data_IF_204760859504
#
_entry.id   IF_204760859504
#
_cell.length_a   1.000
_cell.length_b   1.000
_cell.length_c   1.000
_cell.angle_alpha   90.00
_cell.angle_beta   90.00
_cell.angle_gamma   90.00
#
_symmetry.space_group_name_H-M   'P 1'
#
loop_
_entity.id
_entity.type
_entity.pdbx_description
1 polymer ?
#
# COMPACT_ATOMS: atom_id res chain seq x y z
N UNK A 1 -11.49 13.98 30.62
CA UNK A 1 -11.68 14.88 29.09
C UNK A 1 -11.23 16.21 29.51
N UNK A 2 -10.43 16.39 28.59
CA UNK A 2 -9.84 17.75 28.28
C UNK A 2 -8.49 17.68 27.15
N UNK A 3 -8.71 16.50 26.45
CA UNK A 3 -7.22 16.74 25.09
C UNK A 3 -7.51 16.57 23.69
N UNK A 4 -8.74 17.05 23.47
CA UNK A 4 -9.30 16.86 21.64
C UNK A 4 -9.08 18.10 21.00
N UNK A 5 -8.66 19.28 22.15
CA UNK A 5 -8.30 20.77 21.08
C UNK A 5 -7.01 21.63 21.24
N UNK A 6 -6.42 20.30 21.23
CA UNK A 6 -4.92 21.52 21.13
C UNK A 6 -3.95 21.08 19.88
N UNK A 7 -4.04 20.26 18.80
CA UNK A 7 -3.27 19.83 17.44
C UNK A 7 -4.00 20.46 16.51
N UNK A 8 -4.96 21.79 16.42
CA UNK A 8 -5.29 22.01 15.15
C UNK A 8 -4.81 24.24 15.30
N UNK A 9 -3.93 24.20 16.22
CA UNK A 9 -3.73 25.71 16.43
C UNK A 9 -2.59 26.29 16.04
N UNK A 10 -1.68 26.17 15.11
CA UNK A 10 -0.37 26.44 14.65
C UNK A 10 -0.66 27.23 12.76
N UNK A 11 -1.84 26.92 12.43
CA UNK A 11 -1.62 27.33 11.15
C UNK A 11 -2.82 28.30 10.82
N UNK A 12 -3.63 28.84 11.61
CA UNK A 12 -4.87 29.84 11.30
C UNK A 12 -4.46 31.71 11.50
N UNK A 13 -2.71 31.51 11.81
CA UNK A 13 -2.50 32.89 12.76
C UNK A 13 -1.76 34.05 11.84
N UNK A 14 -2.24 33.45 10.22
CA UNK A 14 -2.06 34.47 9.08
C UNK A 14 -2.81 35.39 8.05
N UNK A 15 -3.74 34.78 8.54
CA UNK A 15 -5.23 35.20 7.48
C UNK A 15 -6.33 36.74 8.62
N UNK A 16 -6.05 36.60 10.22
CA UNK A 16 -7.50 37.75 10.74
C UNK A 16 -6.48 38.93 11.56
N UNK A 17 -5.45 39.44 10.76
CA UNK A 17 -4.96 40.79 11.12
C UNK A 17 -5.41 41.66 10.37
N UNK A 18 -6.26 42.21 9.99
CA UNK A 18 -6.95 43.52 9.54
C UNK A 18 -8.78 43.93 10.50
N UNK A 19 -7.87 44.40 11.86
CA UNK A 19 -8.86 45.05 12.48
C UNK A 19 -9.60 46.13 11.38
N UNK A 20 -10.95 46.37 11.19
CA UNK A 20 -11.56 47.72 10.66
C UNK A 20 -12.21 48.44 11.83
N UNK A 21 -11.42 49.56 11.26
CA UNK A 21 -11.52 50.85 11.48
C UNK A 21 -13.39 51.40 11.28
N UNK A 22 -14.62 51.54 11.64
CA UNK A 22 -15.89 51.73 11.37
C UNK A 22 -15.66 53.48 11.47
N UNK A 23 -16.42 53.65 10.21
CA UNK A 23 -16.36 55.38 10.30
C UNK A 23 -17.60 55.30 8.71
N UNK A 24 -18.67 55.74 9.40
CA UNK A 24 -19.70 56.03 9.11
C UNK A 24 -19.62 56.62 7.66
N UNK A 25 -21.01 56.60 6.86
CA UNK A 25 -21.38 57.22 5.90
C UNK A 25 -20.82 57.52 4.22
N UNK A 26 -21.36 56.70 3.17
CA UNK A 26 -21.66 56.85 2.06
C UNK A 26 -22.65 56.03 1.15
N UNK A 27 -23.45 55.98 1.05
CA UNK A 27 -24.85 55.50 0.37
C UNK A 27 -24.53 54.66 -1.02
N UNK A 28 -24.52 53.26 -1.00
CA UNK A 28 -24.80 52.39 -2.01
C UNK A 28 -24.59 52.32 -3.63
N UNK A 29 -23.79 52.03 -4.42
CA UNK A 29 -24.13 51.82 -5.92
C UNK A 29 -23.65 50.53 -5.77
N UNK A 30 -25.29 49.81 -5.85
CA UNK A 30 -25.22 48.25 -5.89
C UNK A 30 -24.73 47.45 -6.87
N UNK A 31 -23.12 47.49 -6.99
CA UNK A 31 -22.59 46.56 -7.60
C UNK A 31 -23.30 45.21 -7.47
N UNK A 32 -24.08 44.75 -8.81
CA UNK A 32 -24.33 43.30 -8.94
C UNK A 32 -23.31 42.41 -8.75
N UNK A 33 -22.90 42.00 -7.94
CA UNK A 33 -21.67 40.95 -8.36
C UNK A 33 -22.28 39.77 -9.37
N UNK A 34 -22.12 40.08 -10.41
CA UNK A 34 -21.85 38.54 -11.17
C UNK A 34 -22.16 37.44 -11.21
N UNK A 35 -23.54 36.75 -11.21
CA UNK A 35 -24.04 35.72 -10.70
C UNK A 35 -23.24 34.29 -10.55
N UNK A 36 -22.43 34.38 -9.17
CA UNK A 36 -20.65 33.46 -9.82
C UNK A 36 -21.31 32.40 -10.71
N UNK A 37 -20.68 32.26 -11.93
CA UNK A 37 -20.47 30.69 -12.84
C UNK A 37 -19.29 30.27 -11.73
N UNK A 38 -19.30 29.02 -11.54
CA UNK A 38 -18.96 27.83 -11.11
C UNK A 38 -18.57 27.64 -12.58
N UNK A 39 -17.48 27.77 -13.24
CA UNK A 39 -16.84 26.93 -14.25
C UNK A 39 -17.29 25.60 -14.40
N UNK A 40 -17.93 25.30 -15.56
CA UNK A 40 -19.24 23.94 -15.61
C UNK A 40 -17.47 22.76 -15.32
N UNK A 41 -18.01 21.95 -14.34
CA UNK A 41 -17.05 21.04 -13.89
C UNK A 41 -16.36 20.41 -15.44
N UNK A 42 -15.25 20.57 -15.46
CA UNK A 42 -14.45 20.04 -16.37
C UNK A 42 -14.69 18.09 -15.98
N UNK A 43 -14.47 17.48 -17.20
CA UNK A 43 -14.59 15.70 -17.20
C UNK A 43 -13.56 15.46 -16.68
N UNK A 44 -11.86 15.98 -16.04
CA UNK A 44 -11.50 16.11 -14.97
C UNK A 44 -11.42 15.95 -13.71
N UNK A 45 -12.27 17.27 -13.43
CA UNK A 45 -12.82 17.39 -12.39
C UNK A 45 -13.62 16.36 -11.57
N UNK A 46 -14.76 15.72 -12.44
CA UNK A 46 -15.44 14.09 -12.22
C UNK A 46 -14.84 13.23 -11.80
N UNK A 47 -13.43 12.82 -12.43
CA UNK A 47 -13.00 11.63 -12.90
C UNK A 47 -11.57 11.67 -11.46
N UNK A 48 -11.41 13.20 -10.91
CA UNK A 48 -10.55 13.40 -9.49
C UNK A 48 -11.78 12.79 -8.40
N UNK A 49 -12.50 14.03 -8.37
CA UNK A 49 -13.47 13.45 -7.27
C UNK A 49 -13.90 12.16 -7.07
N UNK A 50 -14.45 10.98 -8.25
CA UNK A 50 -14.38 9.44 -8.39
C UNK A 50 -13.03 9.32 -7.28
N UNK A 51 -12.34 9.35 -8.13
CA UNK A 51 -10.68 8.43 -7.40
C UNK A 51 -11.02 9.20 -5.31
N UNK A 52 -11.43 10.24 -5.51
CA UNK A 52 -11.25 10.76 -4.15
C UNK A 52 -12.04 9.88 -3.28
N UNK A 53 -13.49 10.08 -3.97
CA UNK A 53 -14.68 9.27 -3.09
C UNK A 53 -14.31 7.74 -2.94
N UNK A 54 -13.67 7.00 -3.82
CA UNK A 54 -12.97 5.75 -3.60
C UNK A 54 -11.97 5.48 -2.58
N UNK A 55 -10.75 6.63 -2.69
CA UNK A 55 -9.84 6.18 -1.53
C UNK A 55 -10.57 6.51 0.06
N UNK A 56 -11.05 7.52 -0.23
CA UNK A 56 -11.88 8.18 1.22
C UNK A 56 -12.83 6.84 1.61
N UNK A 57 -13.71 6.06 0.51
CA UNK A 57 -14.62 4.70 1.16
C UNK A 57 -13.43 3.40 1.34
N UNK A 58 -12.60 3.70 0.68
CA UNK A 58 -11.74 2.58 0.92
C UNK A 58 -11.04 2.67 2.57
N UNK A 59 -10.35 4.05 2.49
CA UNK A 59 -10.22 4.67 4.51
C UNK A 59 -10.80 4.33 5.19
N UNK A 60 -12.38 4.87 5.17
CA UNK A 60 -13.18 4.57 6.30
C UNK A 60 -13.88 3.08 6.34
N UNK A 61 -13.82 2.43 5.34
CA UNK A 61 -14.08 0.81 5.51
C UNK A 61 -13.13 -0.11 6.32
N UNK A 62 -11.64 0.35 6.15
CA UNK A 62 -10.33 -0.19 6.79
C UNK A 62 -10.95 0.42 8.26
N UNK A 63 -10.64 1.75 8.28
CA UNK A 63 -10.81 2.08 9.70
C UNK A 63 -11.88 1.75 10.71
N UNK A 64 -13.13 1.08 9.58
CA UNK A 64 -14.27 0.26 10.50
C UNK A 64 -13.87 -0.83 10.90
N UNK A 65 -13.14 -1.66 10.31
CA UNK A 65 -12.66 -2.76 10.93
C UNK A 65 -11.54 -2.65 12.45
N UNK A 66 -10.51 -1.72 12.18
CA UNK A 66 -9.81 -1.25 13.02
C UNK A 66 -10.28 -1.14 14.23
N UNK A 67 -11.44 -0.36 14.19
CA UNK A 67 -11.90 0.25 15.32
C UNK A 67 -13.21 -0.75 15.78
N UNK A 68 -12.76 -2.05 15.60
CA UNK A 68 -13.76 -3.42 15.73
C UNK A 68 -13.16 -3.84 16.74
N UNK A 69 -11.90 -4.57 16.23
CA UNK A 69 -11.34 -5.57 16.39
C UNK A 69 -9.64 -4.77 17.83
N UNK A 70 -9.70 -5.54 18.73
CA UNK A 70 -8.58 -5.77 19.60
C UNK A 70 -7.30 -6.22 19.14
N UNK A 71 -6.31 -4.93 18.67
CA UNK A 71 -5.24 -5.65 18.51
C UNK A 71 -4.36 -5.56 19.55
N UNK A 72 -3.34 -6.90 19.97
CA UNK A 72 -2.14 -7.22 20.74
C UNK A 72 -0.86 -6.72 20.30
N UNK A 73 -0.50 -5.82 21.47
CA UNK A 73 0.97 -5.55 20.48
C UNK A 73 1.73 -6.45 21.10
N UNK A 74 2.22 -7.74 20.07
CA UNK A 74 3.22 -8.65 20.96
C UNK A 74 3.71 -8.92 19.41
N UNK A 75 4.89 -8.89 18.93
CA UNK A 75 5.61 -9.40 17.83
C UNK A 75 6.28 -10.73 17.94
N UNK A 76 6.34 -11.06 19.20
CA UNK A 76 7.18 -12.05 20.22
C UNK A 76 6.27 -13.09 19.63
N UNK A 77 5.07 -13.17 20.12
CA UNK A 77 3.77 -14.11 20.31
C UNK A 77 3.50 -14.37 19.26
N UNK A 78 3.62 -15.67 18.22
CA UNK A 78 2.80 -15.91 17.36
C UNK A 78 1.20 -15.90 17.31
N UNK A 79 0.60 -15.60 17.92
CA UNK A 79 -0.81 -15.87 18.43
C UNK A 79 -1.43 -14.19 17.81
N UNK A 80 -0.64 -13.35 18.62
CA UNK A 80 -0.90 -12.31 18.10
C UNK A 80 -0.31 -11.60 16.62
N UNK A 81 0.47 -12.47 16.31
CA UNK A 81 1.13 -12.34 15.07
C UNK A 81 -0.02 -12.59 14.14
N UNK A 82 -0.15 -13.80 14.14
CA UNK A 82 -1.59 -14.72 13.14
C UNK A 82 -2.84 -13.85 13.80
N UNK A 83 -3.18 -13.49 14.38
CA UNK A 83 -4.89 -12.63 14.50
C UNK A 83 -4.49 -11.09 13.77
N UNK A 84 -3.28 -10.65 14.00
CA UNK A 84 -2.83 -9.40 13.44
C UNK A 84 -2.81 -8.98 11.90
N UNK A 85 -2.50 -10.00 11.25
CA UNK A 85 -2.49 -10.75 9.72
C UNK A 85 -4.10 -11.27 9.42
N UNK A 86 -4.60 -11.60 10.53
CA UNK A 86 -6.10 -11.89 9.83
C UNK A 86 -7.01 -10.59 10.27
N UNK A 87 -6.59 -9.38 10.77
CA UNK A 87 -7.11 -8.01 10.77
C UNK A 87 -7.24 -7.37 10.10
N UNK A 88 -5.64 -7.58 9.46
CA UNK A 88 -5.21 -6.85 7.91
C UNK A 88 -5.68 -7.31 6.94
N UNK A 89 -5.72 -8.85 6.76
CA UNK A 89 -6.27 -9.80 5.50
C UNK A 89 -7.69 -8.93 5.05
N UNK A 90 -8.74 -9.13 6.64
CA UNK A 90 -10.23 -8.61 6.82
C UNK A 90 -10.26 -7.21 5.97
N UNK A 91 -8.97 -6.13 6.68
CA UNK A 91 -9.18 -4.84 6.30
C UNK A 91 -9.01 -4.47 4.60
N UNK A 92 -8.34 -5.90 4.35
CA UNK A 92 -7.54 -5.43 2.87
C UNK A 92 -9.05 -6.30 1.94
N UNK A 93 -9.73 -7.15 2.71
CA UNK A 93 -10.53 -7.77 1.68
C UNK A 93 -12.02 -6.62 1.33
N UNK A 94 -12.45 -6.32 2.48
CA UNK A 94 -13.60 -5.68 3.23
C UNK A 94 -13.67 -4.04 2.33
N UNK A 95 -12.03 -3.15 2.35
CA UNK A 95 -11.48 -2.32 1.56
C UNK A 95 -11.13 -2.77 0.45
N UNK A 96 -11.51 -3.13 -0.57
CA UNK A 96 -10.87 -4.08 -1.79
C UNK A 96 -9.72 -3.73 -2.19
N UNK A 97 -8.87 -3.81 -1.55
CA UNK A 97 -7.47 -3.85 -1.99
C UNK A 97 -6.70 -4.78 -2.06
N UNK A 98 -6.06 -4.38 -3.13
CA UNK A 98 -5.19 -5.75 -3.88
C UNK A 98 -4.19 -6.63 -2.80
N UNK A 99 -4.12 -7.92 -3.14
CA UNK A 99 -2.96 -8.59 -2.09
C UNK A 99 -1.63 -8.42 -3.00
N UNK A 100 -0.31 -8.31 -2.13
CA UNK A 100 0.82 -7.92 -3.07
C UNK A 100 0.62 -9.19 -4.20
N UNK A 101 0.49 -10.39 -4.69
CA UNK A 101 0.41 -11.05 -5.71
C UNK A 101 -0.12 -10.07 -6.53
N UNK A 102 -1.59 -9.77 -6.51
CA UNK A 102 -2.39 -9.35 -7.27
C UNK A 102 -1.93 -8.21 -7.80
N UNK A 103 -1.26 -7.12 -6.62
CA UNK A 103 -0.36 -5.80 -7.21
C UNK A 103 0.82 -6.35 -8.33
N UNK A 104 1.41 -7.27 -7.78
CA UNK A 104 2.74 -7.73 -8.59
C UNK A 104 2.42 -8.22 -9.91
N UNK A 105 1.12 -9.04 -10.22
CA UNK A 105 0.51 -8.88 -11.42
C UNK A 105 0.13 -8.04 -12.56
N UNK A 106 -0.90 -7.12 -11.44
CA UNK A 106 -1.30 -6.09 -12.48
C UNK A 106 -0.26 -4.81 -13.00
N UNK A 107 1.12 -5.03 -12.39
CA UNK A 107 2.06 -4.22 -12.59
C UNK A 107 2.95 -4.91 -13.87
N UNK A 108 3.20 -6.14 -13.96
CA UNK A 108 3.36 -7.04 -14.78
C UNK A 108 2.26 -7.03 -16.01
N UNK A 109 0.86 -6.78 -15.75
CA UNK A 109 0.65 -7.13 -17.24
C UNK A 109 0.50 -5.51 -17.53
N UNK A 110 0.39 -4.53 -17.13
CA UNK A 110 0.49 -2.86 -17.12
C UNK A 110 1.70 -2.35 -18.41
N UNK A 111 2.98 -3.04 -17.68
CA UNK A 111 4.03 -2.63 -18.08
C UNK A 111 4.60 -3.83 -19.45
N UNK A 112 3.70 -4.92 -19.65
CA UNK A 112 4.08 -5.92 -20.52
C UNK A 112 3.11 -5.79 -21.74
N UNK A 113 1.96 -5.35 -21.68
CA UNK A 113 0.50 -5.49 -22.04
C UNK A 113 0.98 -5.25 -23.87
N UNK A 114 1.76 -4.64 -24.27
CA UNK A 114 2.14 -4.14 -25.75
C UNK A 114 3.53 -4.77 -26.94
N UNK A 115 3.86 -5.69 -25.51
CA UNK A 115 5.17 -6.11 -26.11
C UNK A 115 4.71 -7.46 -26.59
N UNK A 116 5.01 -8.01 -27.95
CA UNK A 116 4.83 -8.76 -28.77
C UNK A 116 5.85 -9.74 -28.75
N UNK A 117 6.98 -9.78 -28.42
CA UNK A 117 7.87 -10.92 -28.28
C UNK A 117 8.57 -10.97 -26.58
N UNK A 118 8.83 -12.81 -26.70
CA UNK A 118 9.26 -13.14 -25.34
C UNK A 118 10.38 -12.47 -24.77
N UNK A 119 11.44 -12.18 -25.23
CA UNK A 119 12.62 -11.46 -25.18
C UNK A 119 12.74 -10.16 -24.27
N UNK A 120 11.88 -9.16 -25.22
CA UNK A 120 11.83 -7.74 -24.60
C UNK A 120 10.71 -8.11 -23.39
N UNK A 121 9.80 -9.38 -23.12
CA UNK A 121 8.78 -9.32 -21.89
C UNK A 121 9.91 -10.00 -21.17
N UNK A 122 10.95 -10.93 -21.16
CA UNK A 122 11.41 -11.36 -20.19
C UNK A 122 12.15 -10.10 -19.41
N UNK A 123 12.63 -9.28 -20.17
CA UNK A 123 14.26 -8.45 -20.08
C UNK A 123 12.94 -7.09 -18.64
N UNK A 124 11.67 -7.25 -19.24
CA UNK A 124 10.86 -6.34 -19.21
C UNK A 124 10.16 -6.37 -17.65
N UNK A 125 10.40 -8.11 -17.31
CA UNK A 125 10.40 -8.91 -15.89
C UNK A 125 11.34 -8.45 -15.07
N UNK A 126 12.55 -8.22 -15.62
CA UNK A 126 14.12 -8.58 -14.81
C UNK A 126 14.30 -6.84 -14.41
N UNK A 127 13.38 -5.88 -15.17
CA UNK A 127 14.09 -4.49 -14.92
C UNK A 127 12.77 -4.09 -14.10
N UNK A 128 11.12 -4.82 -13.62
CA UNK A 128 10.33 -4.81 -12.72
C UNK A 128 10.87 -4.99 -11.68
N UNK A 129 11.48 -6.58 -11.22
CA UNK A 129 12.12 -7.02 -10.19
C UNK A 129 13.71 -6.22 -10.23
N UNK A 130 13.94 -5.53 -10.57
CA UNK A 130 14.93 -4.87 -10.43
C UNK A 130 14.43 -3.05 -9.38
N UNK A 131 13.73 -2.75 -10.49
CA UNK A 131 13.06 -1.45 -9.27
C UNK A 131 12.60 -1.71 -8.24
N UNK A 132 11.59 -2.73 -7.97
CA UNK A 132 11.23 -3.55 -6.63
C UNK A 132 12.34 -4.16 -5.78
N UNK A 133 13.65 -3.66 -6.18
CA UNK A 133 14.69 -4.13 -4.82
C UNK A 133 14.98 -5.47 -4.90
N UNK A 134 14.70 -6.27 -5.41
CA UNK A 134 14.20 -7.77 -5.07
C UNK A 134 15.43 -8.11 -5.80
N UNK A 135 16.58 -9.32 -5.47
CA UNK A 135 17.00 -9.79 -5.82
C UNK A 135 17.11 -11.44 -6.32
N UNK A 136 17.98 -11.58 -7.45
CA UNK A 136 17.28 -13.06 -8.59
C UNK A 136 18.38 -13.97 -7.34
N UNK A 137 18.39 -14.33 -6.20
CA UNK A 137 19.40 -15.54 -5.50
C UNK A 137 19.20 -16.65 -6.00
N UNK A 138 18.52 -17.08 -6.72
CA UNK A 138 18.36 -18.31 -7.24
C UNK A 138 18.89 -18.54 -8.90
N UNK A 139 19.01 -16.90 -9.19
CA UNK A 139 19.86 -17.27 -10.75
C UNK A 139 18.61 -17.50 -12.42
N UNK A 140 17.37 -18.03 -11.38
CA UNK A 140 16.36 -18.17 -12.30
C UNK A 140 16.41 -16.87 -13.46
N UNK A 141 16.65 -15.99 -14.09
CA UNK A 141 16.59 -14.89 -15.09
C UNK A 141 17.39 -15.57 -15.64
N UNK A 142 18.28 -15.71 -15.80
CA UNK A 142 19.73 -16.41 -16.34
C UNK A 142 19.21 -17.65 -17.03
N UNK A 143 18.76 -18.51 -15.92
CA UNK A 143 18.48 -19.83 -16.60
C UNK A 143 16.95 -19.69 -17.72
N UNK A 144 16.22 -18.74 -17.47
CA UNK A 144 14.80 -18.24 -18.32
C UNK A 144 15.76 -17.83 -19.64
N UNK A 145 16.45 -17.13 -19.53
CA UNK A 145 16.82 -16.36 -20.53
C UNK A 145 17.51 -17.52 -21.38
N UNK A 146 18.28 -18.49 -20.95
CA UNK A 146 19.32 -19.36 -21.70
C UNK A 146 18.35 -20.58 -22.11
N UNK A 147 16.92 -20.82 -21.80
CA UNK A 147 16.08 -21.59 -22.46
C UNK A 147 15.45 -20.65 -23.57
N UNK A 148 15.09 -19.66 -22.91
CA UNK A 148 14.67 -18.76 -24.49
C UNK A 148 15.70 -19.18 -25.56
N UNK A 149 16.97 -19.23 -25.66
CA UNK A 149 18.14 -18.48 -25.95
C UNK A 149 18.02 -19.92 -27.14
N UNK A 150 17.39 -20.99 -26.44
CA UNK A 150 17.51 -22.46 -27.12
C UNK A 150 16.37 -22.82 -28.05
N UNK A 151 15.48 -22.17 -27.28
CA UNK A 151 13.36 -22.38 -28.68
C UNK A 151 13.74 -21.48 -29.63
N UNK A 152 14.92 -20.06 -29.39
CA UNK A 152 14.86 -19.54 -30.53
C UNK A 152 15.86 -19.56 -31.53
N UNK A 153 16.62 -20.33 -31.12
CA UNK A 153 17.82 -21.48 -31.94
C UNK A 153 17.14 -22.35 -32.85
N UNK A 154 15.84 -23.30 -32.15
CA UNK A 154 15.42 -23.96 -32.77
C UNK A 154 14.33 -23.45 -33.41
N UNK A 155 13.89 -22.31 -33.50
CA UNK A 155 12.60 -21.93 -34.45
C UNK A 155 13.33 -20.91 -35.23
N UNK A 156 15.07 -20.64 -35.60
CA UNK A 156 15.40 -20.15 -36.16
C UNK A 156 15.20 -18.20 -36.31
N UNK A 157 13.92 -18.29 -35.25
CA UNK A 157 13.48 -16.62 -35.11
C UNK A 157 13.12 -16.09 -33.80
N UNK A 158 12.96 -14.90 -33.48
CA UNK A 158 12.50 -14.30 -32.53
C UNK A 158 10.92 -15.41 -32.34
N UNK A 159 11.33 -15.86 -30.59
CA UNK A 159 9.79 -16.23 -30.21
C UNK A 159 8.92 -14.94 -30.05
N UNK A 160 7.76 -15.07 -30.90
CA UNK A 160 6.46 -14.16 -30.57
C UNK A 160 5.59 -15.13 -29.41
N UNK A 161 5.29 -13.55 -28.50
CA UNK A 161 4.25 -14.94 -27.24
C UNK A 161 2.94 -14.58 -27.93
N UNK A 162 2.25 -14.66 -29.05
CA UNK A 162 1.22 -15.13 -30.06
C UNK A 162 1.52 -16.67 -30.42
N UNK A 163 2.45 -16.93 -30.88
CA UNK A 163 3.39 -18.47 -30.97
C UNK A 163 2.98 -19.27 -30.17
N UNK A 164 1.70 -20.06 -29.90
CA UNK A 164 1.47 -21.57 -29.36
C UNK A 164 2.57 -21.97 -29.18
N UNK A 165 3.40 -22.66 -30.37
CA UNK A 165 4.04 -23.64 -30.16
C UNK A 165 5.25 -23.38 -29.98
N UNK A 166 5.37 -22.19 -29.92
CA UNK A 166 7.11 -21.66 -29.61
C UNK A 166 6.82 -21.38 -28.09
N UNK A 167 5.26 -20.65 -27.86
CA UNK A 167 5.52 -20.78 -26.05
C UNK A 167 5.28 -21.84 -25.59
N UNK A 168 4.84 -22.84 -26.24
CA UNK A 168 4.51 -24.31 -25.42
C UNK A 168 5.89 -25.12 -25.11
N UNK A 169 7.09 -24.96 -25.65
CA UNK A 169 8.60 -25.31 -25.75
C UNK A 169 9.03 -24.40 -24.98
N UNK A 170 8.62 -23.28 -24.71
CA UNK A 170 9.29 -22.41 -23.87
C UNK A 170 8.78 -22.51 -22.55
N UNK A 171 7.20 -22.81 -22.22
CA UNK A 171 6.99 -23.11 -20.70
C UNK A 171 7.14 -24.91 -20.44
N UNK A 172 7.71 -25.34 -21.28
CA UNK A 172 8.44 -26.73 -20.60
C UNK A 172 9.44 -26.54 -20.61
N UNK A 173 10.34 -25.93 -20.58
CA UNK A 173 11.69 -25.31 -19.99
C UNK A 173 11.99 -24.63 -19.18
N UNK A 174 10.91 -23.85 -19.01
CA UNK A 174 10.34 -23.37 -17.62
C UNK A 174 9.94 -24.53 -16.68
N UNK A 175 9.12 -25.21 -17.05
CA UNK A 175 8.93 -26.29 -16.26
C UNK A 175 10.18 -26.97 -15.66
N UNK A 176 10.99 -27.27 -16.16
CA UNK A 176 12.22 -28.20 -15.80
C UNK A 176 12.82 -27.18 -15.13
N UNK A 177 13.37 -25.97 -15.25
CA UNK A 177 13.95 -24.93 -14.48
C UNK A 177 13.10 -25.04 -12.69
N UNK A 178 11.77 -24.56 -12.92
CA UNK A 178 10.79 -24.51 -11.73
C UNK A 178 11.08 -25.64 -10.85
N UNK A 179 10.93 -27.38 -11.73
CA UNK A 179 11.74 -28.42 -10.78
C UNK A 179 13.08 -28.74 -10.08
N UNK A 180 14.05 -27.95 -10.67
CA UNK A 180 15.01 -28.05 -10.23
C UNK A 180 15.58 -26.77 -9.51
N UNK A 181 14.76 -25.45 -8.96
CA UNK A 181 14.73 -24.70 -8.19
C UNK A 181 13.91 -25.17 -7.59
N UNK A 182 12.82 -26.13 -7.14
CA UNK A 182 12.49 -26.54 -5.94
C UNK A 182 10.67 -25.38 -6.13
N UNK A 183 10.89 -24.85 -7.16
CA UNK A 183 9.78 -23.70 -7.49
C UNK A 183 8.12 -24.54 -7.55
N UNK A 184 7.66 -24.24 -6.82
CA UNK A 184 5.81 -25.00 -7.62
C UNK A 184 5.06 -23.69 -6.91
N UNK A 185 4.14 -24.11 -8.48
CA UNK A 185 2.71 -22.87 -8.90
C UNK A 185 1.60 -23.18 -7.56
N UNK A 186 1.63 -24.58 -7.16
CA UNK A 186 1.50 -24.59 -6.04
C UNK A 186 1.36 -24.39 -4.96
N UNK A 187 2.66 -23.85 -4.42
CA UNK A 187 2.91 -24.06 -3.20
C UNK A 187 2.35 -22.08 -3.14
N UNK A 188 2.45 -21.26 -4.33
CA UNK A 188 1.77 -20.03 -3.90
C UNK A 188 1.32 -19.34 -3.29
N UNK A 189 -0.02 -19.70 -2.66
CA UNK A 189 -1.02 -19.39 -1.99
C UNK A 189 -0.43 -19.66 -0.45
N UNK A 190 0.69 -20.84 -0.05
CA UNK A 190 1.61 -20.85 1.27
C UNK A 190 2.11 -19.59 1.18
N UNK A 191 3.22 -19.32 0.20
CA UNK A 191 4.07 -18.32 0.60
C UNK A 191 3.51 -17.14 0.38
N UNK A 192 2.11 -16.62 0.07
CA UNK A 192 1.28 -15.23 0.38
C UNK A 192 1.05 -15.34 1.76
N UNK A 193 0.71 -16.52 2.57
CA UNK A 193 -0.08 -16.14 3.19
C UNK A 193 1.32 -16.75 4.47
N UNK A 194 2.47 -16.97 4.40
CA UNK A 194 4.29 -16.51 5.07
C UNK A 194 4.48 -15.27 4.89
N UNK A 195 4.18 -14.55 3.72
CA UNK A 195 4.45 -13.60 3.95
C UNK A 195 3.52 -12.15 4.35
N UNK A 196 1.79 -12.60 4.60
CA UNK A 196 0.83 -11.47 5.43
C UNK A 196 1.58 -11.98 6.58
N UNK A 197 1.97 -13.50 6.99
CA UNK A 197 2.99 -13.12 8.72
C UNK A 197 3.96 -12.17 8.85
N UNK A 198 4.98 -12.50 7.89
CA UNK A 198 6.07 -11.59 8.11
C UNK A 198 5.51 -10.07 7.91
N UNK A 199 5.32 -9.62 7.01
CA UNK A 199 4.67 -8.23 7.25
C UNK A 199 3.59 -8.07 8.54
N UNK A 200 2.84 -9.08 8.87
CA UNK A 200 1.98 -8.47 10.14
C UNK A 200 2.90 -8.58 11.16
N UNK A 201 3.74 -9.12 11.52
CA UNK A 201 5.58 -9.24 12.60
C UNK A 201 5.75 -7.88 12.73
N UNK A 202 6.58 -7.34 11.43
CA UNK A 202 7.29 -6.54 11.16
C UNK A 202 6.72 -5.11 11.27
N UNK A 203 5.23 -4.89 11.24
CA UNK A 203 3.80 -4.59 11.28
C UNK A 203 3.78 -3.79 12.94
N UNK A 204 3.90 -5.20 13.56
CA UNK A 204 4.00 -5.18 14.68
C UNK A 204 5.28 -4.41 16.03
N UNK A 205 6.28 -4.92 15.01
CA UNK A 205 7.31 -4.51 15.73
C UNK A 205 7.00 -3.09 15.87
N UNK A 206 7.26 -2.39 14.32
CA UNK A 206 6.75 -0.72 14.25
C UNK A 206 6.05 -0.22 15.18
N UNK A 207 4.86 -1.14 15.30
CA UNK A 207 3.60 -0.33 16.36
C UNK A 207 4.31 -0.41 18.19
N UNK A 208 4.66 -1.36 18.25
CA UNK A 208 5.64 -1.38 19.26
C UNK A 208 7.00 -0.80 19.51
N UNK A 209 7.37 -0.10 18.57
CA UNK A 209 8.16 0.93 18.65
C UNK A 209 7.80 1.97 19.21
N UNK A 210 6.87 2.39 18.31
CA UNK A 210 6.52 3.58 18.39
C UNK A 210 5.47 3.91 19.51
N UNK A 211 4.90 2.61 20.12
CA UNK A 211 4.11 3.15 21.02
C UNK A 211 4.94 3.21 22.59
N UNK A 212 5.97 2.46 22.43
CA UNK A 212 7.30 2.69 23.83
C UNK A 212 7.38 3.88 23.66
N UNK A 213 8.62 4.72 22.55
CA UNK A 213 8.69 6.09 22.24
C UNK A 213 8.16 7.09 22.69
N UNK A 214 6.31 7.15 22.27
CA UNK A 214 5.39 7.72 23.05
C UNK A 214 5.28 7.60 24.42
N UNK A 215 4.93 6.82 24.95
CA UNK A 215 4.89 6.15 26.77
C UNK A 215 6.43 6.80 27.01
N UNK A 216 7.53 6.63 26.33
CA UNK A 216 8.29 7.01 27.58
C UNK A 216 8.71 8.55 27.38
N UNK A 217 8.34 9.32 25.99
CA UNK A 217 8.32 10.80 26.24
C UNK A 217 7.14 10.85 27.23
N UNK A 218 5.84 10.53 27.48
CA UNK A 218 4.75 10.60 28.32
C UNK A 218 5.44 11.09 29.91
N UNK A 219 5.84 9.78 29.90
CA UNK A 219 6.41 9.51 31.48
C UNK A 219 7.55 10.01 32.01
N UNK A 220 8.68 11.03 30.72
CA UNK A 220 8.97 12.61 31.44
C UNK A 220 8.55 13.64 32.06
N UNK A 221 7.24 13.65 31.51
CA UNK A 221 6.23 14.69 32.46
C UNK A 221 5.93 14.89 33.35
N UNK A 222 5.94 15.69 34.26
CA UNK A 222 6.43 15.63 35.67
C UNK A 222 4.73 15.44 36.08
N UNK A 223 3.91 15.90 35.65
CA UNK A 223 2.01 14.96 35.70
C UNK A 223 2.00 13.27 36.16
N UNK A 224 3.16 12.39 35.09
CA UNK A 224 3.17 11.42 35.30
C UNK A 224 4.41 11.14 36.19
N UNK A 225 4.78 11.42 37.15
CA UNK A 225 6.13 11.08 37.61
C UNK A 225 5.67 10.19 38.81
N UNK A 226 6.28 9.23 38.50
CA UNK A 226 5.75 8.04 40.08
C UNK A 226 4.90 6.95 39.75
N UNK A 227 4.50 7.40 38.52
CA UNK A 227 3.25 6.35 38.17
C UNK A 227 4.09 4.59 37.41
N UNK A 228 3.49 3.61 37.18
CA UNK A 228 3.73 3.02 36.94
C UNK A 228 3.52 2.69 35.31
N UNK A 229 4.81 2.54 34.33
CA UNK A 229 4.39 2.30 32.77
C UNK A 229 3.22 1.08 32.59
N UNK A 230 2.64 2.01 31.92
CA UNK A 230 1.65 0.76 30.94
C UNK A 230 1.90 -0.36 30.57
N UNK A 231 1.99 -1.66 30.55
CA UNK A 231 2.24 -2.81 29.47
C UNK A 231 2.00 -2.46 28.23
N UNK A 232 2.92 -2.41 26.79
CA UNK A 232 2.54 -1.96 25.59
C UNK A 232 1.37 -3.14 25.17
N UNK A 233 1.51 -4.11 25.59
CA UNK A 233 0.11 -5.42 25.59
C UNK A 233 -0.60 -4.94 25.94
N UNK A 234 -1.22 -4.36 26.89
CA UNK A 234 -2.29 -3.99 27.51
C UNK A 234 -2.93 -2.79 26.72
N UNK A 235 -2.32 -1.97 25.50
CA UNK A 235 -2.68 -0.64 25.55
C UNK A 235 -4.10 -1.53 24.32
N UNK A 236 -4.96 -0.31 23.99
CA UNK A 236 -6.10 -0.77 23.32
C UNK A 236 -5.86 0.48 22.43
N UNK A 237 -5.54 -0.49 21.08
CA UNK A 237 -5.16 0.40 20.21
C UNK A 237 -6.31 1.58 19.29
N UNK A 238 -7.65 0.50 19.78
CA UNK A 238 -8.88 1.22 19.20
C UNK A 238 -9.54 2.75 19.93
N UNK A 239 -8.55 3.16 21.38
CA UNK A 239 -8.80 4.43 21.88
C UNK A 239 -7.84 5.07 21.02
N UNK A 240 -7.11 4.71 19.86
CA UNK A 240 -6.35 6.14 19.36
C UNK A 240 -6.66 6.34 17.94
N UNK A 241 -8.10 5.63 17.27
CA UNK A 241 -8.53 5.35 15.89
C UNK A 241 -10.01 6.27 16.06
#
# INVERSE_FOLDING_TARGET
MALSSRLFSKSNKLVYASQVFLQKEHAIPVRHFAKGSAPPSLKGDEMLKSIFVELKNKFETAMGVLKKEKITIDPDDPAAVSQYANVMKTVRQKANLLSESQSIKGIIEMETQDIPDARTYLLTLQEIRIKDGLTDDLGAEAMMMEALDKVEKELKKPLLRDDKKGMDLLLAEFDKINQKLGIRKEDLPKLEDQLELKMAKAQLEELKKEALEAMETQSKREEFKGEEKADVKSLDVRNFI
#
